data_IF_197008558607
#
_entry.id   IF_197008558607
#
_cell.length_a   1.000
_cell.length_b   1.000
_cell.length_c   1.000
_cell.angle_alpha   90.00
_cell.angle_beta   90.00
_cell.angle_gamma   90.00
#
_symmetry.space_group_name_H-M   'P 1'
#
loop_
_entity.id
_entity.type
_entity.pdbx_description
1 polymer ?
#
# COMPACT_ATOMS: atom_id res chain seq x y z
N UNK A 1 14.20 9.63 12.44
CA UNK A 1 12.63 9.37 12.43
C UNK A 1 12.39 7.76 12.26
N UNK A 2 11.69 7.26 13.63
CA UNK A 2 11.77 6.04 13.95
C UNK A 2 10.59 5.01 12.87
N UNK A 3 11.07 4.99 11.28
CA UNK A 3 10.63 4.14 10.37
C UNK A 3 10.60 2.47 10.56
N UNK A 4 9.49 1.72 10.71
CA UNK A 4 10.16 0.18 10.51
C UNK A 4 11.19 -0.51 9.54
N UNK A 5 11.82 0.57 9.01
CA UNK A 5 12.98 0.40 8.04
C UNK A 5 14.06 0.27 8.72
N UNK A 6 14.53 1.15 9.94
CA UNK A 6 15.55 0.78 11.34
C UNK A 6 15.86 -0.72 11.27
N UNK A 7 14.90 -1.58 11.30
CA UNK A 7 15.33 -2.67 11.56
C UNK A 7 15.02 -3.93 10.44
N UNK A 8 15.27 -3.24 8.99
CA UNK A 8 15.33 -4.33 7.76
C UNK A 8 16.85 -4.66 7.30
N UNK A 9 16.76 -5.37 6.78
CA UNK A 9 17.86 -5.80 6.20
C UNK A 9 18.45 -5.18 5.29
N UNK A 10 19.49 -4.84 4.76
CA UNK A 10 19.73 -3.82 2.93
C UNK A 10 18.52 -4.23 1.71
N UNK A 11 18.31 -5.65 1.74
CA UNK A 11 17.64 -5.79 0.23
C UNK A 11 16.45 -5.97 0.68
N UNK A 12 15.92 -6.19 2.01
CA UNK A 12 14.46 -5.43 2.57
C UNK A 12 14.50 -4.04 2.06
N UNK A 13 15.19 -2.91 2.90
CA UNK A 13 15.44 -1.64 2.74
C UNK A 13 14.95 -1.29 1.29
N UNK A 14 16.12 -2.00 0.29
CA UNK A 14 15.64 -1.59 -1.41
C UNK A 14 14.57 -1.96 -1.44
N UNK A 15 14.09 -2.94 -1.44
CA UNK A 15 12.68 -3.05 -1.93
C UNK A 15 11.38 -1.90 -1.06
N UNK A 16 11.66 -1.80 0.09
CA UNK A 16 10.71 -1.38 0.60
C UNK A 16 10.46 0.17 0.06
N UNK A 17 11.96 0.65 -0.07
CA UNK A 17 12.00 1.94 -0.77
C UNK A 17 11.80 2.46 -2.20
N UNK A 18 11.98 1.50 -2.66
CA UNK A 18 11.36 1.12 -4.01
C UNK A 18 9.90 1.35 -4.35
N UNK A 19 9.17 0.50 -3.55
CA UNK A 19 7.73 0.21 -3.25
C UNK A 19 7.27 2.05 -3.16
N UNK A 20 7.77 2.60 -2.35
CA UNK A 20 7.55 4.10 -1.47
C UNK A 20 7.95 4.82 -2.75
N UNK A 21 9.13 4.72 -3.99
CA UNK A 21 9.26 5.50 -4.48
C UNK A 21 8.03 5.52 -6.16
N UNK A 22 7.94 4.07 -6.25
CA UNK A 22 6.52 4.06 -6.95
C UNK A 22 5.49 4.69 -7.10
N UNK A 23 4.94 4.46 -5.47
CA UNK A 23 3.64 4.89 -5.28
C UNK A 23 3.36 6.40 -5.58
N UNK A 24 4.37 7.23 -5.14
CA UNK A 24 4.23 8.74 -5.60
C UNK A 24 4.59 9.02 -6.58
N UNK A 25 5.61 8.21 -7.16
CA UNK A 25 5.09 8.55 -8.55
C UNK A 25 4.55 8.31 -9.70
N UNK A 26 3.60 7.08 -9.35
CA UNK A 26 2.34 6.29 -10.09
C UNK A 26 1.70 7.23 -9.79
N UNK A 27 0.96 7.48 -8.44
CA UNK A 27 0.07 8.25 -8.10
C UNK A 27 0.50 9.57 -7.17
N UNK A 28 0.44 10.60 -8.34
CA UNK A 28 0.77 11.78 -7.88
C UNK A 28 -0.17 12.67 -6.98
N UNK A 29 -1.05 12.08 -6.07
CA UNK A 29 -2.29 12.87 -5.62
C UNK A 29 -1.62 12.61 -3.97
N UNK A 30 -1.39 11.63 -3.72
CA UNK A 30 -0.92 11.13 -2.49
C UNK A 30 0.42 11.90 -2.09
N UNK A 31 0.37 12.06 -0.92
CA UNK A 31 1.14 12.00 -0.19
C UNK A 31 2.01 11.28 1.36
N UNK A 32 2.92 11.10 1.41
CA UNK A 32 3.90 9.86 2.29
C UNK A 32 4.09 11.15 3.54
N UNK A 33 3.32 10.47 4.87
CA UNK A 33 3.92 10.35 5.96
C UNK A 33 4.08 9.20 6.64
N UNK A 34 4.77 9.48 7.74
CA UNK A 34 4.56 8.09 9.20
C UNK A 34 3.69 8.55 9.99
N UNK A 35 3.00 7.23 10.36
CA UNK A 35 1.76 7.33 10.80
C UNK A 35 1.70 5.73 11.60
N UNK A 36 0.07 5.63 11.96
CA UNK A 36 -0.12 4.23 12.38
C UNK A 36 -1.03 3.22 10.99
N UNK A 37 -1.06 2.25 11.02
CA UNK A 37 -1.79 1.52 9.96
C UNK A 37 -2.05 0.15 11.63
N UNK A 38 -3.85 0.45 11.95
CA UNK A 38 -4.25 -0.62 12.84
C UNK A 38 -3.29 -0.30 14.46
N UNK A 39 -2.70 -1.74 14.51
CA UNK A 39 -1.79 -1.85 15.74
C UNK A 39 -0.18 -1.81 15.30
N UNK A 40 0.15 -1.25 14.12
CA UNK A 40 1.47 -1.15 13.47
C UNK A 40 1.61 0.63 13.65
N UNK A 41 2.59 0.85 14.26
CA UNK A 41 3.46 2.35 14.49
C UNK A 41 4.37 2.41 13.52
N UNK A 42 4.51 3.20 13.19
CA UNK A 42 5.37 4.29 12.24
C UNK A 42 5.43 3.38 11.08
N UNK A 43 4.53 3.56 10.02
CA UNK A 43 4.49 2.70 9.09
C UNK A 43 4.16 4.04 8.17
N UNK A 44 4.70 3.74 6.94
CA UNK A 44 4.13 4.72 5.68
C UNK A 44 2.71 4.75 4.94
N UNK A 45 2.10 6.13 5.36
CA UNK A 45 1.17 6.21 5.13
C UNK A 45 0.74 7.74 3.43
N UNK A 46 0.23 6.56 3.05
CA UNK A 46 -0.18 8.25 1.68
C UNK A 46 -1.51 7.93 1.77
N UNK A 47 -1.79 9.83 1.75
CA UNK A 47 -3.20 10.16 1.96
C UNK A 47 -3.47 11.01 0.82
N UNK A 48 -4.42 10.90 0.33
CA UNK A 48 -5.11 11.58 -0.79
C UNK A 48 -5.97 12.51 -0.35
N UNK A 49 -5.87 14.06 -0.32
CA UNK A 49 -6.94 14.78 0.45
C UNK A 49 -7.01 14.54 1.91
N UNK A 50 -5.97 14.34 2.56
CA UNK A 50 -6.41 13.96 3.86
C UNK A 50 -6.67 12.72 3.81
N UNK A 51 -7.21 11.51 3.13
CA UNK A 51 -7.80 10.09 3.31
C UNK A 51 -6.81 9.51 3.12
N UNK A 52 -6.69 8.54 4.19
CA UNK A 52 -5.71 7.35 3.88
C UNK A 52 -6.22 6.75 2.59
N UNK A 53 -5.15 6.03 1.77
CA UNK A 53 -5.28 5.89 0.31
C UNK A 53 -4.25 4.64 0.35
N UNK A 54 -3.54 4.64 0.12
CA UNK A 54 -2.53 3.19 0.53
C UNK A 54 -1.52 3.15 2.36
N UNK A 55 -0.85 1.94 2.26
CA UNK A 55 -0.25 1.38 3.14
C UNK A 55 0.97 0.97 3.50
N UNK A 56 2.08 1.26 3.97
CA UNK A 56 3.13 0.22 4.01
C UNK A 56 3.13 -0.08 5.34
N UNK A 57 3.34 -1.32 5.74
CA UNK A 57 3.47 -1.72 7.10
C UNK A 57 4.24 -2.93 7.49
N UNK A 58 4.73 -3.44 8.87
CA UNK A 58 5.65 -4.45 9.31
C UNK A 58 5.25 -4.94 10.03
N UNK A 59 4.53 -6.59 10.10
CA UNK A 59 4.55 -7.02 11.39
C UNK A 59 6.07 -8.06 11.78
N UNK A 60 5.61 -8.74 12.50
CA UNK A 60 6.80 -9.80 13.39
C UNK A 60 7.45 -10.76 11.84
N UNK A 61 6.72 -11.17 11.24
CA UNK A 61 6.25 -11.91 10.17
C UNK A 61 5.98 -11.77 8.85
N UNK A 62 6.13 -10.37 8.52
CA UNK A 62 5.67 -10.15 6.74
C UNK A 62 5.48 -8.85 6.68
N UNK A 63 5.20 -8.23 5.75
CA UNK A 63 5.50 -7.02 5.06
C UNK A 63 3.58 -6.64 4.25
N UNK A 64 3.00 -5.45 4.88
CA UNK A 64 2.07 -5.81 3.82
C UNK A 64 1.80 -3.97 2.92
N UNK A 65 1.42 -4.69 2.00
CA UNK A 65 0.90 -3.41 1.49
C UNK A 65 -0.54 -3.09 1.60
N UNK A 66 -0.86 -1.76 2.27
CA UNK A 66 -2.61 -1.72 2.34
C UNK A 66 -2.84 -0.82 1.29
N UNK A 67 -4.11 -1.16 1.02
CA UNK A 67 -5.08 -0.06 -0.65
C UNK A 67 -6.75 0.08 -0.23
N UNK A 68 -7.09 0.97 0.09
CA UNK A 68 -8.40 1.24 0.71
C UNK A 68 -8.69 0.90 -1.57
N UNK A 69 -8.28 1.19 -2.39
CA UNK A 69 -8.94 1.42 -3.69
C UNK A 69 -9.37 -0.18 -4.01
N UNK A 70 -8.43 -1.16 -3.12
CA UNK A 70 -8.60 -2.41 -3.47
C UNK A 70 -9.95 -2.88 -2.41
N UNK A 71 -9.93 -1.97 -1.23
CA UNK A 71 -11.09 -2.20 -0.32
C UNK A 71 -11.82 -2.29 -1.07
N UNK A 72 -12.14 -0.85 -2.12
CA UNK A 72 -13.45 -0.38 -1.92
C UNK A 72 -13.87 -0.58 -3.82
N UNK A 73 -13.48 -1.16 -4.66
CA UNK A 73 -13.18 -1.33 -5.65
C UNK A 73 -12.92 -2.94 -6.19
N UNK A 74 -14.12 -3.30 -6.23
CA UNK A 74 -14.28 -5.27 -6.52
C UNK A 74 -12.82 -5.17 -7.68
N UNK A 75 -13.34 -4.34 -8.95
CA UNK A 75 -12.53 -4.92 -10.05
C UNK A 75 -10.99 -4.61 -9.50
N UNK A 76 -10.98 -3.52 -8.68
CA UNK A 76 -8.56 -3.86 -8.78
C UNK A 76 -8.58 -4.72 -7.86
N UNK A 77 -9.56 -5.07 -7.18
CA UNK A 77 -9.57 -6.37 -6.02
C UNK A 77 -9.04 -7.62 -6.85
N UNK A 78 -10.15 -7.89 -7.75
CA UNK A 78 -10.16 -9.30 -8.80
C UNK A 78 -8.68 -8.73 -9.57
N UNK A 79 -8.46 -7.84 -10.01
CA UNK A 79 -6.90 -8.18 -10.62
C UNK A 79 -6.04 -8.02 -10.06
N UNK A 80 -5.84 -7.92 -8.82
CA UNK A 80 -4.58 -8.49 -8.30
C UNK A 80 -5.49 -10.02 -7.69
N UNK A 81 -5.77 -10.42 -7.67
CA UNK A 81 -5.99 -11.52 -7.07
C UNK A 81 -5.94 -12.57 -8.07
N UNK A 82 -6.24 -12.24 -8.99
CA UNK A 82 -5.65 -12.85 -10.52
C UNK A 82 -4.38 -13.13 -10.98
N UNK A 83 -3.96 -12.29 -10.94
CA UNK A 83 -2.51 -11.50 -11.18
C UNK A 83 -1.32 -12.02 -10.09
N UNK A 84 -1.40 -12.08 -9.41
CA UNK A 84 -0.87 -12.80 -8.04
C UNK A 84 -0.72 -14.30 -7.40
N UNK A 85 0.29 -15.11 -7.39
CA UNK A 85 -0.30 -16.38 -6.99
C UNK A 85 0.86 -16.90 -5.76
N UNK A 86 1.64 -15.64 -5.60
CA UNK A 86 2.72 -16.43 -4.45
C UNK A 86 2.25 -15.26 -2.84
N UNK A 87 1.21 -14.35 -3.27
CA UNK A 87 0.97 -13.06 -1.93
C UNK A 87 -0.14 -13.79 -1.49
N UNK A 88 -0.62 -13.22 0.03
CA UNK A 88 -1.47 -13.64 0.61
C UNK A 88 -2.56 -12.06 0.32
N UNK A 89 -3.50 -12.37 -0.54
CA UNK A 89 -4.43 -11.37 -0.78
C UNK A 89 -5.59 -11.66 0.50
N UNK A 90 -5.84 -10.28 1.02
CA UNK A 90 -7.09 -9.60 1.72
C UNK A 90 -7.96 -8.57 1.07
N UNK A 91 -8.87 -8.42 1.35
CA UNK A 91 -9.86 -7.44 1.04
C UNK A 91 -9.52 -5.95 1.03
N UNK A 92 -8.71 -5.93 1.63
CA UNK A 92 -7.94 -4.15 1.84
C UNK A 92 -5.95 -4.51 1.51
N UNK A 93 -5.54 -5.79 1.36
CA UNK A 93 -4.28 -6.09 2.10
C UNK A 93 -3.91 -6.53 1.30
N UNK A 94 -2.12 -6.41 0.61
CA UNK A 94 -1.46 -7.39 0.64
C UNK A 94 -0.48 -8.42 1.11
N UNK A 95 0.03 -9.18 1.48
CA UNK A 95 0.84 -9.71 2.62
C UNK A 95 1.83 -10.57 1.66
N UNK A 96 3.27 -10.44 2.08
CA UNK A 96 4.35 -11.02 1.67
C UNK A 96 5.58 -10.89 2.64
N UNK A 97 6.07 -12.08 3.03
CA UNK A 97 7.10 -12.59 3.62
C UNK A 97 8.57 -12.79 3.06
N UNK A 98 8.80 -12.45 1.71
CA UNK A 98 10.17 -12.44 1.16
C UNK A 98 9.65 -11.13 -0.07
N UNK A 99 10.92 -10.52 0.15
CA UNK A 99 10.94 -9.71 -0.54
C UNK A 99 11.36 -9.54 -2.02
N UNK A 100 12.36 -10.97 -1.95
CA UNK A 100 12.70 -11.53 -3.20
C UNK A 100 11.65 -11.87 -4.27
N UNK A 101 10.38 -12.22 -3.57
CA UNK A 101 9.25 -12.72 -4.88
C UNK A 101 8.28 -11.76 -4.77
N UNK A 102 9.01 -10.58 -4.28
CA UNK A 102 7.57 -9.60 -4.48
C UNK A 102 7.55 -9.08 -5.81
N UNK A 103 6.41 -9.17 -6.63
CA UNK A 103 6.45 -8.89 -7.95
C UNK A 103 6.20 -7.26 -8.45
N UNK A 104 7.24 -6.54 -8.41
CA UNK A 104 7.38 -5.19 -8.42
C UNK A 104 7.07 -4.74 -10.08
N UNK A 105 6.84 -5.33 -11.24
CA UNK A 105 5.92 -5.26 -12.02
C UNK A 105 4.37 -4.75 -11.87
N UNK A 106 4.02 -6.39 -11.35
CA UNK A 106 2.75 -6.16 -11.20
C UNK A 106 2.47 -4.98 -10.03
N UNK A 107 3.28 -5.18 -9.40
CA UNK A 107 3.15 -3.72 -8.33
C UNK A 107 2.64 -2.07 -8.54
N UNK A 108 3.67 -2.09 -10.41
CA UNK A 108 3.37 -0.80 -10.66
C UNK A 108 2.03 -0.93 -11.71
N UNK A 109 1.70 -1.94 -12.03
CA UNK A 109 0.60 -1.93 -12.92
C UNK A 109 -0.33 -1.68 -12.15
N UNK A 110 -0.52 -2.89 -11.00
CA UNK A 110 -1.79 -2.31 -9.77
C UNK A 110 -1.88 -0.68 -9.78
N UNK A 111 -0.91 -0.11 -9.06
CA UNK A 111 -0.58 1.22 -8.93
C UNK A 111 -1.02 2.14 -9.73
N UNK A 112 -0.63 1.64 -10.97
CA UNK A 112 -1.68 2.53 -12.40
C UNK A 112 -2.84 1.90 -12.73
N UNK A 113 -3.46 1.18 -12.28
CA UNK A 113 -4.74 0.86 -12.07
C UNK A 113 -5.61 1.67 -10.94
N UNK A 114 -4.84 1.72 -9.58
CA UNK A 114 -5.09 2.31 -8.75
C UNK A 114 -6.08 3.83 -8.88
N UNK A 115 -4.57 4.18 -9.46
CA UNK A 115 -4.00 5.89 -9.89
C UNK A 115 -5.71 6.14 -10.46
N UNK A 116 -6.17 5.74 -11.69
CA UNK A 116 -7.18 5.54 -12.61
C UNK A 116 -8.28 5.42 -11.84
N UNK A 117 -8.65 4.59 -11.18
CA UNK A 117 -9.94 4.30 -10.56
C UNK A 117 -10.32 5.97 -9.32
N UNK A 118 -11.68 5.88 -9.39
CA UNK A 118 -12.44 7.34 -8.81
C UNK A 118 -12.22 7.10 -7.07
N UNK A 119 -11.03 7.60 -6.48
CA UNK A 119 -11.39 7.31 -4.98
C UNK A 119 -11.99 8.68 -3.97
N UNK A 120 -13.15 9.21 -5.23
CA UNK A 120 -13.75 10.54 -4.64
C UNK A 120 -15.01 9.78 -3.95
N UNK A 121 -15.72 8.94 -4.19
CA UNK A 121 -16.57 8.41 -2.72
C UNK A 121 -15.83 7.81 -1.62
N UNK A 122 -14.62 7.28 -1.49
CA UNK A 122 -14.13 7.10 -0.27
C UNK A 122 -13.53 8.16 0.65
N UNK A 123 -13.18 9.42 -0.61
CA UNK A 123 -12.77 10.56 0.21
C UNK A 123 -14.09 11.05 0.69
N UNK A 124 -14.98 11.07 0.31
CA UNK A 124 -16.25 11.67 1.01
C UNK A 124 -17.01 11.01 2.23
N UNK A 125 -17.24 9.56 1.92
CA UNK A 125 -17.59 8.81 2.71
C UNK A 125 -16.50 9.08 4.22
N UNK A 126 -14.98 9.57 4.41
CA UNK A 126 -14.72 9.91 5.45
C UNK A 126 -14.53 11.38 5.67
N UNK A 127 -15.07 12.27 4.94
CA UNK A 127 -14.79 13.21 5.37
C UNK A 127 -16.57 14.10 5.98
N UNK A 128 -16.92 13.05 5.94
CA UNK A 128 -18.44 13.30 6.33
C UNK A 128 -18.51 12.40 7.92
N UNK A 129 -17.85 11.83 8.15
CA UNK A 129 -17.45 10.96 9.57
C UNK A 129 -17.15 12.12 10.63
N UNK A 130 -16.53 13.43 10.43
CA UNK A 130 -16.10 14.23 10.61
C UNK A 130 -17.38 15.27 11.13
#
# INVERSE_FOLDING_TARGET
>A
MNSFLSELSKKEKETINQMRKLIVEIDSNVKEKVGNIMSSKNCFVYEDEGVFKYGLSKTKNHFSFHSMIMYSDQEVHKFIVENSKDLRIQKGCVNFSNVDKFPIDLFKEFLTISEKADFSPVINHYKRKK
#
